data_IF_480633877019
#
_entry.id   IF_480633877019
#
_cell.length_a   1.000
_cell.length_b   1.000
_cell.length_c   1.000
_cell.angle_alpha   90.00
_cell.angle_beta   90.00
_cell.angle_gamma   90.00
#
_symmetry.space_group_name_H-M   'P 1'
#
loop_
_entity.id
_entity.type
_entity.pdbx_description
1 polymer ?
#
# COMPACT_ATOMS: atom_id res chain seq x y z
N UNK A 1 -6.10 12.13 31.58
CA UNK A 1 -5.57 11.34 31.58
C UNK A 1 -6.49 9.77 31.33
N UNK A 2 -6.58 9.08 29.94
CA UNK A 2 -7.72 8.10 29.97
C UNK A 2 -7.28 6.85 30.04
N UNK A 3 -6.03 6.75 30.52
CA UNK A 3 -5.04 5.00 30.71
C UNK A 3 -5.40 4.30 29.38
N UNK A 4 -5.44 4.77 28.25
CA UNK A 4 -5.59 4.34 26.82
C UNK A 4 -4.02 4.40 26.57
N UNK A 5 -2.93 4.59 27.01
CA UNK A 5 -1.80 4.68 26.52
C UNK A 5 -1.03 3.05 26.34
N UNK A 6 -1.39 2.44 26.87
CA UNK A 6 -0.99 0.74 26.71
C UNK A 6 -1.85 0.34 25.28
N UNK A 7 -3.09 0.32 25.21
CA UNK A 7 -3.70 0.60 23.86
C UNK A 7 -2.94 0.77 23.04
N UNK A 8 -2.98 1.89 23.16
CA UNK A 8 -2.05 2.79 21.88
C UNK A 8 -0.88 2.54 21.18
N UNK A 9 -0.30 1.82 22.26
CA UNK A 9 1.29 1.57 22.18
C UNK A 9 1.31 0.20 21.59
N UNK A 10 0.12 -0.77 21.75
CA UNK A 10 -0.26 -1.78 21.10
C UNK A 10 -0.19 -1.89 19.64
N UNK A 11 -1.25 -0.39 19.53
CA UNK A 11 -1.79 -0.48 18.65
C UNK A 11 -0.79 -0.18 16.86
N UNK A 12 -0.14 0.91 17.52
CA UNK A 12 1.32 1.23 17.17
C UNK A 12 1.84 0.12 16.55
N UNK A 13 2.25 -0.85 17.40
CA UNK A 13 2.80 -1.92 17.08
C UNK A 13 2.79 -2.70 16.17
N UNK A 14 1.15 -3.04 16.26
CA UNK A 14 0.48 -3.81 15.46
C UNK A 14 0.74 -3.47 13.71
N UNK A 15 -0.11 -2.10 13.52
CA UNK A 15 0.43 -1.39 12.56
C UNK A 15 1.62 -1.41 11.97
N UNK A 16 2.88 -0.87 12.32
CA UNK A 16 3.96 -1.06 12.08
C UNK A 16 4.79 -2.57 11.59
N UNK A 17 4.30 -4.02 12.29
CA UNK A 17 4.87 -4.84 12.04
C UNK A 17 3.83 -5.19 10.87
N UNK A 18 2.51 -4.68 10.34
CA UNK A 18 1.61 -4.93 9.04
C UNK A 18 2.61 -4.34 8.11
N UNK A 19 2.92 -3.35 8.24
CA UNK A 19 3.80 -2.28 7.22
C UNK A 19 5.22 -2.96 7.03
N UNK A 20 5.97 -3.20 8.12
CA UNK A 20 6.73 -4.30 7.45
C UNK A 20 6.45 -5.54 6.75
N UNK A 21 5.78 -6.39 7.00
CA UNK A 21 5.54 -7.23 6.10
C UNK A 21 4.97 -6.62 4.77
N UNK A 22 4.74 -5.96 4.56
CA UNK A 22 4.26 -5.38 3.26
C UNK A 22 5.45 -5.14 2.40
N UNK A 23 6.12 -4.25 3.21
CA UNK A 23 7.54 -3.90 2.51
C UNK A 23 8.00 -4.83 1.92
N UNK A 24 7.99 -6.26 2.26
CA UNK A 24 9.07 -7.51 2.25
C UNK A 24 8.37 -7.70 0.70
N UNK A 25 6.55 -8.26 0.73
CA UNK A 25 6.12 -8.42 -0.06
C UNK A 25 6.70 -7.42 -1.40
N UNK A 26 6.65 -6.24 -1.24
CA UNK A 26 6.69 -5.22 -2.29
C UNK A 26 8.22 -5.69 -2.98
N UNK A 27 9.00 -5.66 -1.91
CA UNK A 27 10.42 -5.78 -2.36
C UNK A 27 10.89 -7.18 -2.82
N UNK A 28 9.93 -8.36 -2.11
CA UNK A 28 9.98 -8.94 -3.37
C UNK A 28 9.00 -9.19 -4.77
N UNK A 29 8.97 -8.53 -5.47
CA UNK A 29 8.03 -8.29 -6.47
C UNK A 29 9.21 -8.04 -7.62
N UNK A 30 8.97 -8.85 -9.04
CA UNK A 30 9.42 -9.30 -9.82
C UNK A 30 9.69 -7.49 -10.57
N UNK A 31 11.07 -7.45 -11.14
CA UNK A 31 11.22 -5.44 -11.45
C UNK A 31 11.81 -5.69 -13.18
N UNK A 32 12.03 -7.07 -13.68
CA UNK A 32 12.41 -7.16 -14.80
C UNK A 32 11.57 -8.15 -16.18
N UNK A 33 11.10 -8.34 -16.79
CA UNK A 33 10.58 -8.93 -18.04
C UNK A 33 11.93 -10.49 -18.02
N UNK A 34 11.86 -11.78 -18.23
CA UNK A 34 12.54 -12.58 -19.03
C UNK A 34 13.25 -12.15 -20.28
N UNK A 35 11.78 -11.62 -20.84
CA UNK A 35 11.64 -11.17 -22.54
C UNK A 35 11.67 -10.14 -22.64
N UNK A 36 12.67 -9.19 -23.14
CA UNK A 36 13.24 -7.51 -23.50
C UNK A 36 11.68 -7.31 -24.30
N UNK A 37 11.14 -7.97 -24.93
CA UNK A 37 10.32 -7.59 -25.67
C UNK A 37 8.27 -7.52 -24.67
N UNK A 38 8.76 -7.68 -23.72
CA UNK A 38 7.08 -7.50 -22.47
C UNK A 38 7.77 -6.07 -21.35
N UNK A 39 9.45 -5.49 -22.10
CA UNK A 39 9.82 -4.56 -20.72
C UNK A 39 9.05 -3.57 -20.99
N UNK A 40 7.88 -3.34 -22.36
CA UNK A 40 7.14 -1.85 -22.64
C UNK A 40 5.41 -2.47 -21.73
N UNK A 41 5.44 -3.41 -21.84
CA UNK A 41 4.20 -3.96 -21.68
C UNK A 41 3.30 -3.43 -20.12
N UNK A 42 2.44 -3.11 -20.38
CA UNK A 42 1.25 -2.48 -19.49
C UNK A 42 1.72 -3.21 -18.35
N UNK A 43 1.56 -3.91 -17.42
CA UNK A 43 1.71 -5.06 -15.96
C UNK A 43 3.00 -5.08 -16.25
N UNK A 44 3.93 -5.22 -16.82
CA UNK A 44 5.54 -5.03 -16.46
C UNK A 44 5.64 -3.38 -16.19
N UNK A 45 5.43 -1.99 -16.76
CA UNK A 45 5.23 -0.72 -16.08
C UNK A 45 4.72 -0.29 -15.18
N UNK A 46 3.66 -1.21 -14.87
CA UNK A 46 2.94 -0.88 -13.06
C UNK A 46 3.58 -1.71 -12.35
N UNK A 47 4.65 -2.56 -12.72
CA UNK A 47 5.49 -3.51 -11.51
C UNK A 47 6.39 -2.35 -11.03
N UNK A 48 6.94 -1.42 -11.83
CA UNK A 48 8.68 -1.46 -12.31
C UNK A 48 7.73 0.26 -11.18
N UNK A 49 6.74 0.97 -11.65
CA UNK A 49 6.09 1.65 -10.92
C UNK A 49 5.78 1.70 -9.42
N UNK A 50 5.72 0.43 -9.10
CA UNK A 50 4.96 -0.28 -7.92
C UNK A 50 6.70 -0.29 -7.33
N UNK A 51 7.64 -0.78 -7.82
CA UNK A 51 8.96 -0.57 -6.95
C UNK A 51 9.39 1.03 -6.53
N UNK A 52 9.31 1.70 -7.98
CA UNK A 52 9.39 3.28 -7.42
C UNK A 52 8.49 3.71 -6.29
N UNK A 53 7.47 3.16 -6.28
CA UNK A 53 6.25 3.83 -5.20
C UNK A 53 6.73 3.21 -4.01
N UNK A 54 7.38 1.80 -3.70
CA UNK A 54 7.38 0.97 -2.72
C UNK A 54 8.72 1.71 -1.81
N UNK A 55 10.08 2.23 -2.85
CA UNK A 55 11.11 2.83 -2.22
C UNK A 55 10.75 3.90 -1.99
N UNK A 56 10.12 5.10 -2.73
CA UNK A 56 9.74 6.58 -2.10
C UNK A 56 9.03 5.94 -0.11
N UNK A 57 8.44 5.29 -0.55
CA UNK A 57 7.03 5.09 1.03
C UNK A 57 8.04 4.48 2.39
N UNK A 58 9.41 4.06 1.90
CA UNK A 58 10.50 4.14 2.74
C UNK A 58 11.20 4.96 3.04
N UNK A 59 11.82 6.08 2.08
CA UNK A 59 12.49 6.99 2.05
C UNK A 59 11.47 8.28 2.69
N UNK A 60 10.36 8.20 2.71
CA UNK A 60 9.93 9.18 3.39
C UNK A 60 10.03 9.47 4.61
N UNK A 61 10.78 10.76 5.52
CA UNK A 61 10.63 10.29 6.57
C UNK A 61 9.76 10.72 7.72
N UNK A 62 9.73 9.91 8.79
CA UNK A 62 8.65 9.43 10.00
C UNK A 62 8.88 11.06 10.16
N UNK A 63 7.98 11.79 10.57
CA UNK A 63 7.54 12.66 11.21
C UNK A 63 6.63 12.37 12.60
N UNK A 64 6.84 12.09 13.47
CA UNK A 64 7.26 11.80 15.06
C UNK A 64 6.72 13.30 16.26
N UNK A 65 6.71 14.13 15.37
CA UNK A 65 6.99 15.16 16.29
C UNK A 65 5.64 15.93 16.70
N UNK A 66 5.14 15.92 17.69
CA UNK A 66 4.44 16.71 18.23
C UNK A 66 4.67 18.04 18.52
N UNK A 67 4.21 19.07 19.19
CA UNK A 67 4.31 20.34 20.22
C UNK A 67 4.47 19.99 21.52
N UNK A 68 4.64 20.37 22.90
CA UNK A 68 4.54 20.19 23.78
C UNK A 68 3.18 20.08 24.46
N UNK A 69 2.38 18.98 24.89
CA UNK A 69 1.37 19.12 25.19
C UNK A 69 0.66 19.74 26.70
N UNK A 70 -0.28 20.24 26.72
CA UNK A 70 -0.56 21.00 27.86
C UNK A 70 -1.30 20.04 29.11
N UNK A 71 -0.10 18.97 29.78
CA UNK A 71 -1.37 18.14 30.83
C UNK A 71 -0.02 17.26 30.79
N UNK A 72 0.99 17.17 31.13
CA UNK A 72 2.18 16.62 31.52
C UNK A 72 2.61 15.04 30.70
N UNK A 73 3.04 14.37 31.41
CA UNK A 73 3.94 13.33 30.40
C UNK A 73 3.19 12.47 29.71
N UNK A 74 2.01 12.39 30.65
CA UNK A 74 1.35 11.33 30.29
C UNK A 74 0.42 11.84 28.74
N UNK A 75 -0.24 12.92 28.77
CA UNK A 75 -0.96 13.62 27.65
C UNK A 75 0.18 13.45 26.55
N UNK A 76 1.91 14.40 26.75
CA UNK A 76 2.85 14.21 26.16
C UNK A 76 2.75 12.79 24.99
N UNK A 77 2.80 11.92 26.12
CA UNK A 77 2.85 10.30 25.40
C UNK A 77 1.87 10.22 24.51
N UNK A 78 0.73 10.58 24.78
CA UNK A 78 -0.41 10.31 24.08
C UNK A 78 -0.61 10.92 22.77
N UNK A 79 -0.42 12.25 22.85
CA UNK A 79 -0.28 13.09 21.83
C UNK A 79 1.01 12.63 20.54
N UNK A 80 2.42 11.65 21.09
CA UNK A 80 3.65 11.59 20.52
C UNK A 80 2.37 9.93 19.94
N UNK A 81 2.30 8.89 20.74
CA UNK A 81 1.28 7.96 20.36
C UNK A 81 0.40 8.30 19.05
N UNK A 82 -0.58 9.11 19.12
CA UNK A 82 -1.39 9.33 18.06
C UNK A 82 -0.72 10.05 16.81
N UNK A 83 0.53 10.65 17.30
CA UNK A 83 1.18 10.92 15.83
C UNK A 83 2.07 9.84 15.46
N UNK A 84 2.61 8.92 16.05
CA UNK A 84 3.12 8.11 15.15
C UNK A 84 2.25 6.66 14.66
N UNK A 85 1.16 6.42 15.04
CA UNK A 85 -0.01 5.96 15.00
C UNK A 85 -0.46 6.40 13.19
N UNK A 86 -0.78 7.86 13.24
CA UNK A 86 -0.96 7.87 11.97
C UNK A 86 0.29 8.08 10.33
N UNK A 87 1.25 8.71 11.14
CA UNK A 87 2.41 8.14 10.17
C UNK A 87 2.56 6.63 9.86
N UNK A 88 2.49 5.61 10.88
CA UNK A 88 2.41 3.88 10.87
C UNK A 88 1.62 3.44 9.55
N UNK A 89 -0.17 4.14 10.59
CA UNK A 89 -1.08 3.55 9.53
C UNK A 89 -1.12 4.37 8.05
N UNK A 90 -0.54 5.55 7.88
CA UNK A 90 -0.35 6.16 6.60
C UNK A 90 0.43 5.19 5.09
N UNK A 91 1.36 4.99 5.81
CA UNK A 91 2.80 3.89 5.13
C UNK A 91 2.29 2.56 5.10
N UNK A 92 0.76 1.84 6.09
CA UNK A 92 0.50 0.55 5.50
C UNK A 92 -0.64 1.15 4.98
N UNK A 93 -1.31 1.98 4.91
CA UNK A 93 -2.05 2.72 3.51
C UNK A 93 -1.98 2.25 2.23
N UNK A 94 -0.54 2.98 2.18
CA UNK A 94 -0.03 3.39 0.78
C UNK A 94 0.99 1.91 0.84
N UNK A 95 1.65 1.35 1.14
CA UNK A 95 1.92 -0.23 1.12
C UNK A 95 1.03 -0.98 0.73
N UNK A 96 -0.06 -0.91 1.39
CA UNK A 96 -1.40 -1.84 1.11
C UNK A 96 -1.67 -1.73 -0.81
N UNK A 97 -1.88 -0.51 -1.03
CA UNK A 97 -1.78 0.17 -2.38
C UNK A 97 -1.04 -0.14 -3.36
N UNK A 98 0.26 -0.35 -2.99
CA UNK A 98 1.08 -0.46 -4.18
C UNK A 98 1.19 -2.15 -4.23
N UNK A 99 1.18 -2.51 -3.15
CA UNK A 99 0.79 -4.45 -3.44
C UNK A 99 -0.16 -5.03 -3.98
N UNK A 100 -1.06 -4.32 -3.95
CA UNK A 100 -2.78 -5.04 -4.78
C UNK A 100 -2.29 -4.48 -6.14
N UNK A 101 -1.84 -3.29 -6.46
CA UNK A 101 -1.25 -2.82 -7.79
C UNK A 101 -0.09 -3.68 -8.33
N UNK A 102 0.51 -4.39 -7.57
CA UNK A 102 1.49 -5.50 -8.36
C UNK A 102 0.84 -6.74 -8.20
N UNK A 103 -0.04 -7.14 -7.45
CA UNK A 103 -0.39 -8.38 -7.92
C UNK A 103 -1.49 -8.08 -8.81
N UNK A 104 -1.80 -7.37 -9.24
CA UNK A 104 -2.91 -6.99 -10.40
C UNK A 104 -2.12 -7.26 -11.59
N UNK A 105 -1.16 -6.49 -11.92
CA UNK A 105 0.23 -6.23 -12.70
C UNK A 105 0.83 -8.10 -12.52
N UNK A 106 1.35 -8.99 -11.23
CA UNK A 106 1.09 -10.30 -11.41
C UNK A 106 0.20 -10.98 -12.11
N UNK A 107 -1.15 -11.08 -11.89
CA UNK A 107 -1.88 -11.70 -12.27
C UNK A 107 -2.32 -11.48 -14.04
N UNK A 108 -2.12 -10.16 -14.70
CA UNK A 108 -1.99 -9.73 -15.82
C UNK A 108 -1.04 -10.45 -16.43
N UNK A 109 0.47 -10.47 -16.26
CA UNK A 109 1.34 -11.67 -16.59
C UNK A 109 1.42 -12.94 -16.54
N UNK A 110 0.59 -13.23 -15.79
CA UNK A 110 0.45 -14.85 -15.86
C UNK A 110 -1.10 -15.17 -16.90
N UNK A 111 -2.04 -14.01 -17.01
CA UNK A 111 -2.57 -14.31 -18.47
C UNK A 111 -2.09 -13.84 -19.34
N UNK A 112 -1.22 -13.16 -19.70
CA UNK A 112 -0.17 -13.16 -21.05
C UNK A 112 0.29 -14.37 -21.28
N UNK A 113 1.00 -14.74 -20.52
CA UNK A 113 2.00 -16.18 -20.65
C UNK A 113 1.06 -17.02 -20.98
N UNK A 114 -0.08 -17.33 -20.53
CA UNK A 114 -1.07 -17.80 -20.53
C UNK A 114 -1.58 -17.93 -22.02
N UNK A 115 -2.15 -16.44 -22.74
CA UNK A 115 -2.65 -16.40 -24.48
C UNK A 115 -1.26 -16.64 -25.30
N UNK A 116 -0.38 -16.08 -24.71
CA UNK A 116 1.39 -16.28 -25.69
C UNK A 116 1.86 -17.72 -25.63
N UNK A 117 1.73 -18.60 -24.71
CA UNK A 117 1.87 -20.28 -24.66
C UNK A 117 2.91 -20.50 -25.22
N UNK A 118 3.98 -19.36 -25.01
CA UNK A 118 5.75 -18.77 -25.61
C UNK A 118 5.97 -18.70 -27.31
N UNK A 119 5.15 -17.91 -27.26
CA UNK A 119 4.73 -17.42 -28.65
C UNK A 119 4.86 -15.64 -28.30
N UNK A 120 4.98 -15.45 -29.60
CA UNK A 120 4.90 -13.87 -30.00
C UNK A 120 3.87 -12.78 -30.07
N UNK A 121 3.06 -11.94 -29.41
CA UNK A 121 2.35 -11.13 -29.92
C UNK A 121 2.17 -11.65 -31.62
N UNK A 122 0.48 -11.70 -31.98
CA UNK A 122 0.27 -11.65 -33.88
C UNK A 122 -0.98 -11.85 -33.65
N UNK A 123 -1.62 -11.60 -34.73
CA UNK A 123 -3.15 -11.36 -35.21
C UNK A 123 -4.43 -11.98 -34.67
N UNK A 124 -3.99 -13.30 -34.70
CA UNK A 124 -4.73 -14.59 -34.11
C UNK A 124 -4.93 -14.07 -32.24
N UNK A 125 -3.84 -13.75 -31.37
CA UNK A 125 -4.31 -13.66 -30.02
C UNK A 125 -4.23 -11.75 -29.55
N UNK A 126 -4.13 -11.07 -30.64
CA UNK A 126 -4.31 -9.64 -30.06
C UNK A 126 -5.64 -9.44 -29.39
N UNK A 127 -6.68 -9.47 -29.70
CA UNK A 127 -8.12 -9.29 -29.38
C UNK A 127 -8.25 -9.67 -27.98
N UNK A 128 -7.55 -10.88 -27.15
CA UNK A 128 -7.19 -11.90 -25.89
C UNK A 128 -6.19 -10.42 -25.21
N UNK A 129 -5.39 -10.54 -25.88
CA UNK A 129 -3.95 -9.68 -25.46
C UNK A 129 -4.65 -8.09 -24.86
N UNK A 130 -5.34 -7.54 -25.67
CA UNK A 130 -6.23 -6.18 -25.74
C UNK A 130 -7.22 -6.14 -24.42
N UNK A 131 -7.62 -7.71 -24.46
CA UNK A 131 -8.78 -7.69 -23.28
C UNK A 131 -8.27 -7.91 -22.10
N UNK A 132 -6.84 -8.37 -21.55
CA UNK A 132 -6.14 -8.23 -20.55
C UNK A 132 -5.81 -7.18 -19.88
N UNK A 133 -5.42 -6.41 -21.41
CA UNK A 133 -4.80 -4.50 -20.82
C UNK A 133 -6.43 -3.84 -20.47
N UNK A 134 -7.43 -3.98 -21.45
CA UNK A 134 -8.82 -3.50 -20.46
C UNK A 134 -8.73 -4.18 -18.91
N UNK A 135 -9.01 -5.32 -18.87
CA UNK A 135 -9.01 -6.16 -17.57
C UNK A 135 -8.04 -5.30 -16.51
N UNK A 136 -7.06 -4.91 -16.46
CA UNK A 136 -5.65 -4.38 -15.88
C UNK A 136 -5.69 -2.96 -15.44
N UNK A 137 -6.47 -2.16 -16.33
CA UNK A 137 -7.10 -1.18 -16.25
C UNK A 137 -8.06 -0.63 -15.46
N UNK A 138 -9.03 -1.65 -15.39
CA UNK A 138 -10.33 -1.55 -14.51
C UNK A 138 -9.89 -1.90 -12.98
N UNK A 139 -9.33 -3.23 -13.40
CA UNK A 139 -8.70 -3.38 -11.75
C UNK A 139 -7.93 -2.29 -11.09
N UNK A 140 -6.86 -1.53 -11.96
CA UNK A 140 -6.49 -0.69 -11.23
C UNK A 140 -6.82 0.82 -10.92
N UNK A 141 -8.03 0.89 -11.77
CA UNK A 141 -8.94 1.93 -11.37
C UNK A 141 -9.87 1.63 -10.16
N UNK A 142 -9.98 -0.06 -9.51
CA UNK A 142 -10.74 -0.24 -8.28
C UNK A 142 -10.21 0.07 -7.12
N UNK A 143 -9.10 0.02 -7.61
CA UNK A 143 -7.43 0.33 -5.87
C UNK A 143 -7.50 1.99 -5.72
N UNK A 144 -8.70 2.40 -5.33
CA UNK A 144 -8.49 3.16 -4.54
C UNK A 144 -8.54 3.66 -3.05
N UNK A 145 -8.31 5.19 -2.91
CA UNK A 145 -8.26 4.89 -1.03
C UNK A 145 -8.96 4.58 -0.55
N UNK A 146 -10.61 4.76 -0.91
CA UNK A 146 -11.98 4.20 -0.12
C UNK A 146 -11.72 2.83 0.26
N UNK A 147 -11.43 2.09 -1.35
CA UNK A 147 -11.42 0.49 -1.28
C UNK A 147 -10.33 -0.11 -0.39
N UNK A 148 -9.50 0.60 -0.20
CA UNK A 148 -7.91 0.04 0.42
C UNK A 148 -8.52 0.25 1.79
N UNK A 149 -8.76 1.71 2.44
CA UNK A 149 -9.07 1.88 3.37
C UNK A 149 -10.25 0.98 4.26
N UNK A 150 -10.94 0.73 3.77
CA UNK A 150 -12.44 -0.23 3.54
C UNK A 150 -11.61 -1.56 4.21
N UNK A 151 -11.08 -1.95 3.14
CA UNK A 151 -10.18 -3.61 3.54
C UNK A 151 -9.58 -3.60 4.54
N UNK A 152 -8.67 -2.50 5.09
CA UNK A 152 -7.26 -2.80 5.96
C UNK A 152 -8.46 -2.76 7.54
N UNK A 153 -8.93 -1.46 7.47
CA UNK A 153 -10.45 -1.69 8.60
C UNK A 153 -11.08 -2.51 9.08
N UNK A 154 -11.62 -3.69 7.71
CA UNK A 154 -12.33 -4.74 7.64
C UNK A 154 -11.29 -5.48 8.17
N UNK A 155 -10.04 -5.83 7.99
CA UNK A 155 -9.26 -6.66 8.36
C UNK A 155 -8.51 -6.38 9.71
N UNK A 156 -8.58 -5.63 10.57
CA UNK A 156 -8.16 -5.32 11.81
C UNK A 156 -9.80 -5.55 12.64
N UNK A 157 -10.78 -5.44 12.15
CA UNK A 157 -11.89 -6.12 12.65
C UNK A 157 -12.03 -7.25 12.95
N UNK A 158 -11.56 -7.90 12.28
CA UNK A 158 -12.15 -9.21 11.65
C UNK A 158 -10.88 -10.16 12.94
N UNK A 159 -9.87 -9.11 12.84
CA UNK A 159 -8.36 -10.02 13.85
C UNK A 159 -8.86 -9.08 15.09
N UNK A 160 -9.71 -9.01 15.47
CA UNK A 160 -10.26 -8.22 17.31
C UNK A 160 -9.25 -6.94 17.27
N UNK A 161 -8.64 -6.14 16.98
CA UNK A 161 -7.66 -4.94 17.17
C UNK A 161 -8.46 -4.45 17.11
N UNK A 162 -7.82 -3.13 18.58
CA UNK A 162 -8.43 -2.19 19.20
C UNK A 162 -8.21 -0.70 18.26
N UNK A 163 -8.96 -0.66 17.24
CA UNK A 163 -9.35 0.32 15.89
C UNK A 163 -10.28 2.20 16.46
N UNK A 164 -10.44 2.10 17.77
CA UNK A 164 -11.17 3.47 17.83
C UNK A 164 -10.79 4.53 17.99
N UNK A 165 -9.29 4.34 17.90
CA UNK A 165 -8.68 6.05 17.36
C UNK A 165 -7.68 5.88 16.14
N UNK A 166 -8.10 4.82 15.13
CA UNK A 166 -7.53 4.72 14.08
C UNK A 166 -8.13 5.83 13.44
N UNK A 167 -6.79 6.53 12.45
CA UNK A 167 -6.78 7.31 11.51
C UNK A 167 -7.75 7.52 10.72
N UNK A 168 -8.91 8.56 10.47
CA UNK A 168 -9.87 8.87 9.39
C UNK A 168 -9.42 8.96 8.06
N UNK A 169 -9.48 7.97 6.85
CA UNK A 169 -8.99 8.37 5.63
C UNK A 169 -8.35 9.65 4.90
N UNK A 170 -9.30 10.64 5.51
CA UNK A 170 -9.12 12.38 5.16
C UNK A 170 -7.72 12.74 5.96
N UNK A 171 -7.37 12.03 7.34
CA UNK A 171 -5.97 12.36 7.77
C UNK A 171 -4.76 11.68 7.10
N UNK A 172 -5.09 10.41 6.78
CA UNK A 172 -4.18 9.43 6.19
C UNK A 172 -3.75 10.49 4.94
N UNK A 173 -5.25 10.44 3.86
CA UNK A 173 -4.50 11.64 2.55
C UNK A 173 -3.46 12.89 2.93
N UNK A 174 -4.26 13.68 3.59
CA UNK A 174 -3.81 14.76 4.29
C UNK A 174 -1.91 14.42 4.22
N UNK A 175 -1.77 13.49 5.27
CA UNK A 175 -0.57 12.98 5.50
C UNK A 175 0.31 12.48 4.57
N UNK A 176 0.09 11.61 3.27
CA UNK A 176 0.59 11.60 1.83
C UNK A 176 0.68 12.52 1.16
N UNK A 177 -0.68 13.41 1.39
CA UNK A 177 -0.42 14.52 0.30
C UNK A 177 0.78 15.35 0.74
N UNK A 178 1.11 15.80 2.04
CA UNK A 178 2.20 17.07 2.76
C UNK A 178 3.95 16.50 2.38
N UNK A 179 3.51 15.32 1.56
CA UNK A 179 4.72 14.32 1.67
C UNK A 179 5.31 14.24 -0.06
N UNK A 180 4.63 14.34 -0.92
CA UNK A 180 4.17 14.42 -2.47
C UNK A 180 5.18 15.37 -2.66
N UNK A 181 6.58 14.83 -3.51
CA UNK A 181 7.35 16.13 -4.31
C UNK A 181 6.16 16.77 -5.35
#
# INVERSE_FOLDING_TARGET
MDGLNECRTARVAEVLSDFRTLQLYIAAGPVEPENEEDYYTEGWAVLRQCTVDGQYILEVAADTRVPAAQGGEEEQAKAELQQVLLDAYARRHEAQKILLRQEAARRWIGYREQVLQGQRPHPGNHAQLQALDNQLRAELAHISDEYVYTELLSADHAQGRWTMEDPSLRRIQRWLQSRRR
#
